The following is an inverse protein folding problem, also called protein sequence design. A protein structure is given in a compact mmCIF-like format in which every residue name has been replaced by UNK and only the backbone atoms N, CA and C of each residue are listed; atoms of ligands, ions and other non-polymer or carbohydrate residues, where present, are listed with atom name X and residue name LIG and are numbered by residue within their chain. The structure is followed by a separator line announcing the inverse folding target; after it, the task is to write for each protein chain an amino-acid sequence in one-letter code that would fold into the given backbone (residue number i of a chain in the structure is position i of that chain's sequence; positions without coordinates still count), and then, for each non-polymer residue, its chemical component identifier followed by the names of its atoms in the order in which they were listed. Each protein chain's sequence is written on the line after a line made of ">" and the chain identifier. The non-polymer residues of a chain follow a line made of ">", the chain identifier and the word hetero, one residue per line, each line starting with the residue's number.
data_IF_237066136878
#
_entry.id   IF_237066136878
#
_cell.length_a   1.000
_cell.length_b   1.000
_cell.length_c   1.000
_cell.angle_alpha   90.00
_cell.angle_beta   90.00
_cell.angle_gamma   90.00
#
_symmetry.space_group_name_H-M   'P 1'
#
loop_
_entity.id
_entity.type
_entity.pdbx_description
1 polymer ?
#
# COMPACT_ATOMS: atom_id res chain seq x y z
N UNK A 1 7.82 14.28 8.72
CA UNK A 1 5.94 13.40 7.97
C UNK A 1 5.27 14.62 7.54
N UNK A 2 5.00 15.14 8.40
CA UNK A 2 3.60 16.29 8.77
C UNK A 2 3.80 17.09 7.47
N UNK A 3 4.84 17.79 7.11
CA UNK A 3 5.23 18.05 5.69
C UNK A 3 4.43 17.98 4.36
N UNK A 4 5.51 16.20 4.94
CA UNK A 4 4.45 15.43 3.43
C UNK A 4 3.08 15.04 3.08
N UNK A 5 2.52 14.32 4.38
CA UNK A 5 1.23 14.49 4.35
C UNK A 5 0.34 16.03 4.07
N UNK A 6 0.91 17.14 4.46
CA UNK A 6 0.06 18.17 3.97
C UNK A 6 0.09 18.84 2.25
N UNK A 7 1.41 18.16 1.62
CA UNK A 7 1.64 18.37 0.82
C UNK A 7 0.86 17.58 -0.34
N UNK A 8 0.34 16.19 0.21
CA UNK A 8 -0.34 15.07 -1.00
C UNK A 8 -1.88 15.38 -0.14
N UNK A 9 -2.17 16.01 1.01
CA UNK A 9 -3.49 16.37 1.11
C UNK A 9 -3.58 17.27 0.03
N UNK A 10 -2.85 18.27 -0.09
CA UNK A 10 -3.29 19.27 -0.88
C UNK A 10 -3.46 19.20 -2.74
N UNK A 11 -2.91 17.94 -2.84
CA UNK A 11 -3.39 17.77 -4.13
C UNK A 11 -4.67 16.55 -3.94
N UNK A 12 -5.63 16.63 -2.91
CA UNK A 12 -6.63 15.69 -2.87
C UNK A 12 -6.89 14.29 -2.34
N UNK A 13 -5.69 13.79 -2.02
CA UNK A 13 -5.24 12.47 -1.07
C UNK A 13 -5.64 13.06 0.82
N UNK A 14 -6.45 12.25 0.33
CA UNK A 14 -7.07 12.00 2.31
C UNK A 14 -6.68 10.54 2.42
N UNK A 15 -6.12 10.27 3.49
CA UNK A 15 -5.65 9.09 4.36
C UNK A 15 -6.53 9.08 5.31
N UNK A 16 -7.46 7.80 5.71
CA UNK A 16 -8.51 7.73 6.69
C UNK A 16 -8.19 5.93 7.41
N UNK A 17 -8.74 5.80 8.68
CA UNK A 17 -8.87 4.64 8.89
C UNK A 17 -9.78 3.36 7.96
N UNK A 18 -9.71 2.57 8.05
CA UNK A 18 -10.55 1.88 7.17
C UNK A 18 -11.69 1.02 7.79
N UNK A 19 -12.52 1.04 7.30
CA UNK A 19 -14.36 0.83 7.90
C UNK A 19 -14.94 -1.04 7.30
N UNK A 20 -15.55 -1.29 8.22
CA UNK A 20 -16.08 -2.88 7.26
C UNK A 20 -17.19 -2.27 5.73
N UNK A 21 -17.63 -0.97 5.49
CA UNK A 21 -18.00 -0.41 4.70
C UNK A 21 -17.52 -0.08 3.29
N UNK A 22 -15.82 -0.17 3.82
CA UNK A 22 -15.02 0.18 2.65
C UNK A 22 -14.26 -0.90 2.00
N UNK A 23 -14.65 -2.02 2.90
CA UNK A 23 -13.96 -3.55 2.58
C UNK A 23 -14.28 -3.94 0.91
N UNK A 24 -15.68 -3.93 0.65
CA UNK A 24 -16.35 -4.32 -1.15
C UNK A 24 -15.34 -3.21 -1.77
N UNK A 25 -14.98 -2.49 -1.63
CA UNK A 25 -14.27 -1.38 -2.65
C UNK A 25 -12.79 -1.56 -2.63
N UNK A 26 -12.41 -1.86 -1.64
CA UNK A 26 -10.63 -2.05 -1.43
C UNK A 26 -10.46 -3.93 -2.00
N UNK A 27 -11.51 -4.97 -1.80
CA UNK A 27 -11.11 -5.53 -2.76
C UNK A 27 -11.52 -5.99 -3.58
N UNK A 28 -12.12 -5.74 -4.11
CA UNK A 28 -12.35 -4.97 -5.88
C UNK A 28 -10.90 -4.63 -6.60
N UNK A 29 -10.81 -3.51 -5.70
CA UNK A 29 -9.14 -2.80 -5.84
C UNK A 29 -8.74 -3.92 -5.80
N UNK A 30 -8.17 -4.65 -5.10
CA UNK A 30 -6.97 -5.81 -4.77
C UNK A 30 -7.33 -6.59 -5.65
N UNK A 31 -8.21 -6.96 -6.43
CA UNK A 31 -8.58 -7.96 -7.33
C UNK A 31 -8.40 -7.28 -8.71
N UNK A 32 -8.34 -5.94 -8.84
CA UNK A 32 -7.98 -5.81 -10.12
C UNK A 32 -6.69 -5.31 -10.68
N UNK A 33 -5.67 -5.00 -9.18
CA UNK A 33 -4.32 -4.81 -9.50
C UNK A 33 -3.56 -6.14 -9.32
N UNK A 34 -3.77 -7.15 -8.39
CA UNK A 34 -3.32 -8.48 -7.97
C UNK A 34 -3.56 -9.70 -8.49
N UNK A 35 -5.29 -9.60 -9.15
CA UNK A 35 -5.98 -10.36 -9.49
C UNK A 35 -6.59 -11.22 -8.56
N UNK A 36 -6.32 -11.59 -7.26
CA UNK A 36 -6.31 -12.32 -6.16
C UNK A 36 -7.70 -11.45 -5.28
N UNK A 37 -8.30 -12.53 -4.36
CA UNK A 37 -9.08 -12.27 -3.53
C UNK A 37 -7.91 -12.17 -2.22
N UNK A 38 -8.47 -11.13 -1.02
CA UNK A 38 -7.66 -10.74 -0.27
C UNK A 38 -8.68 -10.15 1.34
N UNK A 39 -9.51 -10.41 0.95
CA UNK A 39 -10.94 -10.31 1.75
C UNK A 39 -10.88 -10.68 2.95
N UNK A 40 -10.39 -11.35 3.59
CA UNK A 40 -10.04 -12.15 5.17
C UNK A 40 -8.80 -11.44 5.96
N UNK A 41 -7.97 -11.20 5.15
CA UNK A 41 -6.73 -10.40 5.57
C UNK A 41 -7.07 -9.56 5.85
N UNK A 42 -7.66 -8.24 4.82
CA UNK A 42 -8.66 -7.00 5.11
C UNK A 42 -9.12 -6.60 5.97
N UNK A 43 -10.15 -7.56 6.23
CA UNK A 43 -11.24 -7.90 7.14
C UNK A 43 -10.57 -8.23 8.66
N UNK A 44 -9.34 -8.70 8.63
CA UNK A 44 -8.48 -8.90 9.96
C UNK A 44 -7.86 -7.35 10.13
N UNK A 45 -7.65 -6.94 9.37
CA UNK A 45 -6.67 -5.54 9.71
C UNK A 45 -7.62 -4.37 9.68
N UNK A 46 -8.77 -4.65 9.53
CA UNK A 46 -9.80 -3.40 9.53
C UNK A 46 -10.22 -3.66 11.14
N UNK A 47 -10.67 -4.86 11.82
CA UNK A 47 -10.75 -5.45 13.38
C UNK A 47 -9.75 -4.98 14.02
N UNK A 48 -8.54 -5.15 13.68
CA UNK A 48 -7.47 -4.80 14.47
C UNK A 48 -6.61 -3.49 14.59
N UNK A 49 -7.83 -2.55 13.58
CA UNK A 49 -7.85 -1.16 13.62
C UNK A 49 -6.18 -0.82 13.19
N UNK A 50 -5.45 -1.73 12.12
CA UNK A 50 -4.35 -1.11 11.90
C UNK A 50 -4.77 -0.31 10.07
N UNK A 51 -5.90 -1.10 9.23
CA UNK A 51 -5.76 -0.82 7.84
C UNK A 51 -6.30 0.73 7.80
N UNK A 52 -5.56 1.32 6.27
CA UNK A 52 -5.97 2.43 6.09
C UNK A 52 -6.63 2.56 4.79
N UNK A 53 -7.52 3.34 4.34
CA UNK A 53 -7.39 4.08 3.07
C UNK A 53 -7.18 5.24 2.16
N UNK A 54 -7.37 5.50 0.79
CA UNK A 54 -6.69 6.86 0.64
C UNK A 54 -7.68 7.25 -0.61
N UNK A 55 -8.20 8.37 -0.39
CA UNK A 55 -9.41 8.48 -0.75
C UNK A 55 -8.96 9.88 -1.78
N UNK A 56 -9.45 9.72 -3.00
CA UNK A 56 -8.57 11.20 -4.65
C UNK A 56 -10.32 11.43 -4.66
N UNK A 57 -10.75 12.76 -4.16
CA UNK A 57 -12.50 12.90 -4.44
C UNK A 57 -12.89 11.97 -3.50
N UNK A 58 -13.78 11.39 -4.47
CA UNK A 58 -14.88 10.92 -3.24
C UNK A 58 -14.50 9.65 -3.83
N UNK A 59 -13.43 8.95 -3.97
CA UNK A 59 -13.16 7.35 -4.61
C UNK A 59 -12.06 6.95 -3.66
N UNK A 60 -12.45 5.96 -3.55
CA UNK A 60 -10.91 4.98 -2.93
C UNK A 60 -10.00 4.93 -4.04
N UNK A 61 -8.97 5.12 -3.67
CA UNK A 61 -7.83 4.92 -4.77
C UNK A 61 -6.51 3.97 -4.16
N UNK A 62 -6.98 3.93 -3.22
CA UNK A 62 -5.93 2.79 -2.59
C UNK A 62 -6.33 2.29 -1.46
N UNK A 63 -5.55 1.32 -0.83
CA UNK A 63 -5.68 0.59 0.55
C UNK A 63 -4.22 -0.05 1.07
N UNK A 64 -3.94 -0.10 2.65
CA UNK A 64 -2.92 -0.63 3.49
C UNK A 64 -3.56 -1.27 4.22
N UNK A 65 -3.03 -2.43 4.38
CA UNK A 65 -3.87 -3.39 5.93
C UNK A 65 -2.60 -3.13 7.22
N UNK A 66 -1.57 -2.47 6.44
CA UNK A 66 -0.36 -1.65 7.37
C UNK A 66 0.83 -1.45 6.21
N UNK A 67 1.80 -0.62 6.28
CA UNK A 67 2.94 -0.49 6.19
C UNK A 67 3.67 -1.30 6.85
N UNK A 68 4.05 -2.50 6.25
CA UNK A 68 5.02 -3.45 7.32
C UNK A 68 5.74 -4.58 6.10
N UNK A 69 6.43 -5.11 6.72
CA UNK A 69 7.07 -6.58 6.24
C UNK A 69 5.85 -7.46 5.99
N UNK A 70 5.13 -7.66 6.73
CA UNK A 70 4.24 -9.11 7.12
C UNK A 70 2.83 -7.67 6.27
N UNK A 71 2.70 -7.02 6.00
CA UNK A 71 1.65 -6.53 5.42
C UNK A 71 1.55 -6.08 3.88
N UNK A 72 0.34 -5.66 3.53
CA UNK A 72 0.45 -5.03 1.82
C UNK A 72 -0.26 -3.74 1.72
N UNK A 73 0.08 -3.16 0.57
CA UNK A 73 -0.81 -2.25 -0.22
C UNK A 73 -1.05 -2.62 -1.68
N UNK A 74 -1.96 -1.79 -1.99
CA UNK A 74 -2.52 -1.82 -3.20
C UNK A 74 -3.03 -0.63 -3.30
N UNK A 75 -2.35 0.36 -4.85
CA UNK A 75 -3.00 1.58 -5.24
C UNK A 75 -3.14 1.48 -6.61
N UNK A 76 -4.26 2.59 -7.25
CA UNK A 76 -4.05 2.66 -8.75
C UNK A 76 -3.20 3.13 -9.83
N UNK A 77 -2.79 4.32 -8.44
CA UNK A 77 -1.19 5.04 -8.99
C UNK A 77 0.04 4.80 -7.87
N UNK A 78 0.91 5.46 -7.77
CA UNK A 78 2.14 5.39 -6.85
C UNK A 78 1.70 6.49 -5.66
N UNK A 79 0.59 7.75 -6.30
CA UNK A 79 0.53 8.44 -5.30
C UNK A 79 -0.54 8.31 -4.26
N UNK A 80 -1.06 7.24 -4.85
CA UNK A 80 -2.28 6.55 -3.88
C UNK A 80 -1.16 5.89 -2.59
N UNK A 81 0.07 4.83 -3.10
CA UNK A 81 0.75 4.65 -2.50
C UNK A 81 2.01 5.38 -1.41
N UNK A 82 1.93 6.18 -2.07
CA UNK A 82 2.90 7.69 -1.31
C UNK A 82 2.21 8.23 -0.52
N UNK A 83 1.01 8.31 -0.78
CA UNK A 83 0.17 8.79 0.45
C UNK A 83 -0.35 8.31 1.86
N UNK A 84 -0.39 7.05 1.39
CA UNK A 84 -0.73 6.17 2.71
C UNK A 84 1.23 5.58 3.43
N UNK A 85 2.26 5.90 2.79
CA UNK A 85 3.32 6.08 2.95
C UNK A 85 3.48 6.92 4.10
N UNK A 86 3.60 7.90 3.75
CA UNK A 86 3.75 9.21 4.09
C UNK A 86 2.43 9.39 5.54
N UNK A 87 1.44 8.84 5.32
CA UNK A 87 0.45 8.96 7.02
C UNK A 87 0.73 7.94 7.23
N UNK A 88 1.60 7.05 7.83
CA UNK A 88 1.83 6.19 8.66
C UNK A 88 2.86 6.30 9.27
N UNK A 89 2.48 6.44 11.12
CA UNK A 89 2.89 6.76 12.08
C UNK A 89 4.48 6.12 12.39
N UNK A 90 4.53 4.63 11.57
CA UNK A 90 5.70 3.67 11.91
C UNK A 90 5.59 2.85 10.77
N UNK A 91 6.64 1.96 10.57
CA UNK A 91 6.54 1.12 9.56
C UNK A 91 6.64 -0.36 10.77
N UNK A 92 5.73 -0.87 10.14
CA UNK A 92 5.57 -2.48 11.52
C UNK A 92 6.92 -3.89 10.74
N UNK A 93 7.57 -3.85 11.76
CA UNK A 93 8.59 -4.70 11.35
C UNK A 93 10.31 -3.98 11.13
N UNK A 94 11.13 -4.74 10.15
CA UNK A 94 12.22 -3.99 9.49
C UNK A 94 11.50 -3.17 8.39
N UNK A 95 10.57 -2.85 7.95
CA UNK A 95 10.19 -1.77 7.46
C UNK A 95 9.32 -2.89 6.17
N UNK A 96 9.39 -1.99 5.00
CA UNK A 96 8.18 -2.90 3.66
C UNK A 96 8.66 -3.05 2.75
N UNK A 97 8.21 -4.21 2.15
CA UNK A 97 8.96 -4.68 0.53
C UNK A 97 8.23 -3.85 -0.55
N UNK A 98 9.27 -3.28 -1.78
CA UNK A 98 8.83 -1.90 -2.29
C UNK A 98 9.67 -3.00 -3.83
N UNK A 99 8.51 -3.00 -4.62
CA UNK A 99 8.84 -4.04 -6.12
C UNK A 99 10.24 -3.13 -6.45
N UNK A 100 11.60 -3.62 -7.14
CA UNK A 100 12.43 -2.73 -7.60
C UNK A 100 12.18 -2.55 -9.45
N UNK A 101 11.06 -3.03 -9.63
CA UNK A 101 11.14 -2.63 -10.85
C UNK A 101 9.56 -0.89 -10.80
N UNK A 102 9.12 -0.58 -9.80
CA UNK A 102 8.48 0.33 -9.68
C UNK A 102 9.87 1.86 -8.96
N UNK A 103 10.45 1.85 -10.01
CA UNK A 103 11.18 2.70 -9.87
C UNK A 103 10.98 4.60 -9.56
N UNK A 104 10.25 5.27 -10.13
CA UNK A 104 9.78 5.92 -9.42
C UNK A 104 9.19 6.07 -8.11
N UNK A 105 8.75 5.31 -7.71
CA UNK A 105 8.16 5.15 -5.84
C UNK A 105 9.59 4.81 -5.42
N UNK A 106 10.15 4.22 -5.77
CA UNK A 106 11.94 3.82 -4.86
C UNK A 106 12.57 5.26 -4.80
N UNK A 107 13.02 5.93 -6.06
CA UNK A 107 13.01 7.42 -6.17
C UNK A 107 12.97 8.07 -5.02
N UNK A 108 11.41 8.17 -4.94
CA UNK A 108 10.39 9.08 -3.68
C UNK A 108 11.10 8.51 -2.40
N UNK A 109 11.13 7.43 -2.44
CA UNK A 109 11.05 6.68 -0.92
C UNK A 109 12.66 7.10 -0.77
N UNK A 110 13.51 6.59 -1.72
CA UNK A 110 14.86 7.06 -0.96
C UNK A 110 15.35 8.96 -0.92
N UNK A 111 14.17 9.90 -1.77
CA UNK A 111 14.61 11.42 -1.27
C UNK A 111 13.49 11.42 -0.62
N UNK A 112 12.95 10.82 0.14
CA UNK A 112 12.26 11.18 1.42
C UNK A 112 12.81 10.74 2.78
N UNK A 113 13.95 10.55 2.60
CA UNK A 113 15.06 9.85 3.49
C UNK A 113 14.65 8.43 3.77
N UNK A 114 14.12 7.71 3.11
CA UNK A 114 14.26 6.41 3.50
C UNK A 114 15.26 5.40 3.05
N UNK A 115 15.68 4.32 3.43
CA UNK A 115 17.01 3.54 3.07
C UNK A 115 16.18 2.04 2.74
N UNK A 116 17.46 1.50 1.87
CA UNK A 116 16.73 0.16 1.00
C UNK A 116 17.88 -0.81 2.81
N UNK A 117 17.17 -1.33 3.19
CA UNK A 117 17.91 -2.03 4.13
C UNK A 117 18.37 -3.52 3.60
N UNK A 118 17.73 -4.26 2.47
CA UNK A 118 18.12 -5.68 2.22
C UNK A 118 17.65 -5.41 0.80
N UNK A 119 18.52 -5.88 -0.46
CA UNK A 119 17.07 -6.63 -1.33
C UNK A 119 16.71 -7.87 -1.16
N UNK A 120 16.05 -8.64 -2.00
CA UNK A 120 14.97 -9.52 -2.19
C UNK A 120 14.76 -10.03 -3.29
N UNK A 121 14.62 -11.55 -3.67
CA UNK A 121 14.14 -12.44 -4.87
C UNK A 121 12.92 -12.56 -4.99
N UNK A 122 11.80 -12.22 -5.42
CA UNK A 122 10.93 -12.79 -5.73
C UNK A 122 11.22 -14.37 -6.56
N UNK A 123 10.14 -15.41 -6.14
CA UNK A 123 10.55 -16.57 -6.69
C UNK A 123 8.82 -17.09 -6.96
N UNK A 124 8.85 -17.65 -8.25
CA UNK A 124 7.40 -18.42 -8.00
C UNK A 124 7.31 -19.60 -8.53
N UNK A 125 6.63 -20.53 -8.04
CA UNK A 125 6.60 -21.44 -8.96
C UNK A 125 4.89 -21.56 -9.91
N UNK A 126 5.64 -22.34 -11.19
CA UNK A 126 4.32 -21.73 -12.07
C UNK A 126 4.05 -20.84 -12.56
N UNK A 127 2.92 -20.46 -13.46
CA UNK A 127 2.70 -18.76 -13.93
C UNK A 127 2.53 -17.68 -12.73
N UNK A 128 3.42 -16.79 -13.16
CA UNK A 128 3.05 -15.65 -12.40
C UNK A 128 2.28 -14.53 -13.01
N UNK A 129 1.09 -14.29 -12.29
CA UNK A 129 0.36 -13.26 -13.43
C UNK A 129 1.19 -11.77 -12.52
N UNK A 130 1.53 -11.05 -13.25
CA UNK A 130 1.90 -9.49 -13.11
C UNK A 130 1.20 -8.86 -12.72
N UNK A 131 1.08 -8.04 -11.11
CA UNK A 131 0.27 -6.98 -10.92
C UNK A 131 0.02 -5.45 -11.67
N UNK A 132 -0.97 -5.13 -12.39
CA UNK A 132 -1.56 -4.24 -12.84
C UNK A 132 -1.41 -2.87 -12.36
N UNK A 133 -1.43 -2.89 -10.94
CA UNK A 133 -1.15 -1.15 -10.56
C UNK A 133 0.17 -1.00 -9.66
N UNK A 134 0.02 -0.03 -8.99
CA UNK A 134 1.22 0.06 -7.70
C UNK A 134 0.96 -0.68 -6.58
N UNK A 135 1.84 -1.30 -5.95
CA UNK A 135 1.84 -2.46 -4.63
C UNK A 135 2.73 -2.61 -3.85
N UNK A 136 3.01 -2.75 -2.69
CA UNK A 136 3.85 -3.44 -1.54
C UNK A 136 3.14 -4.45 -1.78
N UNK A 137 4.29 -5.33 -1.68
CA UNK A 137 3.72 -7.12 -1.22
C UNK A 137 4.22 -7.41 0.01
N UNK A 138 3.28 -8.42 0.76
CA UNK A 138 3.60 -8.80 2.00
C UNK A 138 4.77 -9.72 1.47
N UNK A 139 5.54 -10.14 2.65
CA UNK A 139 6.48 -11.42 2.94
C UNK A 139 6.18 -12.35 2.73
N UNK A 140 4.87 -12.49 3.57
CA UNK A 140 3.86 -14.17 3.16
C UNK A 140 3.30 -14.13 2.48
N UNK A 141 3.07 -13.50 0.95
CA UNK A 141 2.34 -13.37 -0.04
C UNK A 141 2.82 -12.60 -1.03
#
# INVERSE_FOLDING_TARGET
>A
NEGLRRVLEGHGYRVRAATLDDLPACNDLCLNVQGHDRHAELAHAISAGTARIVEHGDRITGYATDIGFFSHAVGQTNDALKALIGAAPAFAGPGFLLPTRNAELLRWCLTHGLRVVQPMTLMSRGLYQKPAGAFLPSVLY
#
